data_IF_829075884469
#
_entry.id   IF_829075884469
#
_cell.length_a   1.000
_cell.length_b   1.000
_cell.length_c   1.000
_cell.angle_alpha   90.00
_cell.angle_beta   90.00
_cell.angle_gamma   90.00
#
_symmetry.space_group_name_H-M   'P 1'
#
loop_
_entity.id
_entity.type
_entity.pdbx_description
1 polymer ?
#
# COMPACT_ATOMS: atom_id res chain seq x y z
N UNK A 1 -16.43 -2.24 -27.93
CA UNK A 1 -14.88 -2.74 -26.86
C UNK A 1 -14.73 -1.18 -26.18
N UNK A 2 -15.07 -1.09 -24.92
CA UNK A 2 -15.42 0.08 -24.47
C UNK A 2 -13.82 1.08 -24.34
N UNK A 3 -14.06 2.04 -24.70
CA UNK A 3 -12.86 2.99 -24.15
C UNK A 3 -12.37 3.36 -23.58
N UNK A 4 -11.16 2.90 -23.12
CA UNK A 4 -10.53 3.17 -21.70
C UNK A 4 -9.68 4.83 -21.87
N UNK A 5 -10.70 5.86 -21.84
CA UNK A 5 -9.91 7.03 -21.78
C UNK A 5 -9.05 7.32 -20.51
N UNK A 6 -7.97 6.95 -20.94
CA UNK A 6 -6.79 6.91 -19.39
C UNK A 6 -6.61 8.49 -18.74
N UNK A 7 -7.60 8.53 -18.27
CA UNK A 7 -7.58 10.45 -17.50
C UNK A 7 -6.91 10.21 -16.57
N UNK A 8 -5.83 11.07 -16.29
CA UNK A 8 -5.23 10.74 -14.78
C UNK A 8 -5.19 11.74 -13.79
N UNK A 9 -5.91 9.96 -12.95
CA UNK A 9 -6.94 11.04 -11.52
C UNK A 9 -5.96 11.85 -10.33
N UNK A 10 -3.99 12.22 -11.24
CA UNK A 10 -3.80 12.55 -9.83
C UNK A 10 -1.91 11.84 -9.76
N UNK A 11 -1.48 12.60 -8.69
CA UNK A 11 -0.08 11.50 -8.58
C UNK A 11 -0.07 11.01 -7.24
N UNK A 12 0.48 10.10 -6.87
CA UNK A 12 1.00 9.39 -6.04
C UNK A 12 2.42 10.09 -5.30
N UNK A 13 2.00 10.80 -3.98
CA UNK A 13 3.08 11.76 -3.39
C UNK A 13 4.01 10.91 -2.07
N UNK A 14 3.29 10.10 -1.74
CA UNK A 14 4.15 9.18 -0.60
C UNK A 14 3.45 7.73 -0.32
N UNK A 15 4.06 6.87 -0.27
CA UNK A 15 3.61 5.46 0.25
C UNK A 15 3.78 5.13 1.66
N UNK A 16 2.81 4.64 2.39
CA UNK A 16 3.47 4.20 3.99
C UNK A 16 2.92 2.43 3.80
N UNK A 17 4.01 1.94 5.09
CA UNK A 17 3.18 0.69 5.54
C UNK A 17 3.55 0.57 6.72
N UNK A 18 2.49 -0.14 7.10
CA UNK A 18 2.30 -0.38 8.84
C UNK A 18 2.45 -2.08 8.86
N UNK A 19 3.76 -2.26 9.03
CA UNK A 19 4.24 -3.77 9.38
C UNK A 19 3.34 -4.56 10.50
N UNK A 20 3.27 -4.05 11.48
CA UNK A 20 2.95 -3.81 12.24
C UNK A 20 1.47 -3.64 12.75
N UNK A 21 0.25 -4.53 13.40
CA UNK A 21 -1.03 -4.22 13.96
C UNK A 21 -0.92 -2.82 14.56
N UNK A 22 -1.32 -1.40 14.32
CA UNK A 22 -1.66 -0.31 15.01
C UNK A 22 -0.15 0.38 16.10
N UNK A 23 0.94 -0.08 14.87
CA UNK A 23 1.78 0.40 15.69
C UNK A 23 2.20 1.79 14.29
N UNK A 24 3.75 2.50 14.39
CA UNK A 24 4.06 3.36 13.50
C UNK A 24 4.26 2.76 11.91
N UNK A 25 3.87 3.52 10.96
CA UNK A 25 4.29 3.10 9.93
C UNK A 25 5.49 3.64 9.41
N UNK A 26 6.34 3.31 8.22
CA UNK A 26 7.21 3.51 7.21
C UNK A 26 6.83 4.17 6.19
N UNK A 27 8.04 4.91 5.90
CA UNK A 27 7.89 5.85 4.38
C UNK A 27 8.42 4.47 3.57
N UNK A 28 8.02 4.46 2.18
CA UNK A 28 8.40 3.75 1.34
C UNK A 28 8.42 4.57 -0.23
N UNK A 29 9.60 4.05 -0.75
CA UNK A 29 9.98 4.49 -2.36
C UNK A 29 9.17 3.39 -3.17
N UNK A 30 8.53 2.68 -2.81
CA UNK A 30 7.66 1.76 -3.78
C UNK A 30 7.27 -0.19 -3.46
N UNK A 31 6.62 -0.46 -3.72
CA UNK A 31 6.41 -1.86 -2.94
C UNK A 31 5.68 -2.63 -4.44
N UNK A 32 5.75 -4.24 -4.22
CA UNK A 32 5.05 -4.37 -5.31
C UNK A 32 3.18 -5.01 -4.28
N UNK A 33 2.27 -4.53 -5.42
CA UNK A 33 0.93 -4.74 -4.99
C UNK A 33 0.52 -6.26 -5.07
N UNK A 34 0.26 -6.87 -4.52
CA UNK A 34 -0.20 -8.83 -4.11
C UNK A 34 -1.87 -8.93 -4.05
N UNK A 35 -2.28 -9.58 -4.29
CA UNK A 35 -3.84 -10.21 -4.06
C UNK A 35 -4.03 -9.96 -3.03
N UNK A 36 -3.56 -9.66 -1.43
CA UNK A 36 -3.76 -8.48 -0.33
C UNK A 36 -3.53 -7.90 -0.28
N UNK A 37 -2.94 -7.21 -1.07
CA UNK A 37 -2.67 -5.33 -1.31
C UNK A 37 -1.28 -5.04 -0.56
N UNK A 38 -0.43 -4.14 -0.15
CA UNK A 38 1.12 -3.79 -0.19
C UNK A 38 1.91 -4.71 0.13
N UNK A 39 3.11 -5.91 -0.42
CA UNK A 39 4.02 -6.83 0.14
C UNK A 39 4.52 -6.16 1.61
N UNK A 40 4.08 -7.03 3.08
CA UNK A 40 4.33 -6.79 3.99
C UNK A 40 3.45 -5.57 4.80
N UNK A 41 2.75 -5.09 4.46
CA UNK A 41 1.57 -4.70 5.00
C UNK A 41 0.73 -5.37 6.38
N UNK A 42 0.69 -5.05 7.49
CA UNK A 42 0.22 -5.87 8.46
C UNK A 42 0.12 -7.15 8.81
N UNK A 43 1.83 -7.57 8.18
CA UNK A 43 2.04 -9.03 8.68
C UNK A 43 2.20 -9.55 9.79
N UNK A 44 2.13 -8.47 10.86
CA UNK A 44 2.28 -8.97 12.33
C UNK A 44 1.16 -8.30 13.01
N UNK A 45 0.77 -9.01 14.27
CA UNK A 45 0.23 -8.29 15.39
C UNK A 45 0.58 -8.75 16.58
N UNK A 46 0.79 -7.55 17.54
CA UNK A 46 1.14 -8.17 19.13
C UNK A 46 0.12 -8.46 19.80
N UNK A 47 0.11 -9.99 20.42
CA UNK A 47 -0.74 -10.74 20.92
C UNK A 47 -0.87 -10.92 22.43
N UNK A 48 -1.76 -10.47 23.80
CA UNK A 48 -1.69 -10.63 25.19
C UNK A 48 -1.90 -12.57 25.30
#
# INVERSE_FOLDING_TARGET
MADVSGETAGAVVGLWRYPVKSMQGEELNGTAVGARGLLGDRAYAVVD
#
